data_IF_556268665432
#
_entry.id   IF_556268665432
#
_cell.length_a   1.000
_cell.length_b   1.000
_cell.length_c   1.000
_cell.angle_alpha   90.00
_cell.angle_beta   90.00
_cell.angle_gamma   90.00
#
_symmetry.space_group_name_H-M   'P 1'
#
loop_
_entity.id
_entity.type
_entity.pdbx_description
1 polymer ?
2 polymer ?
3 water ?
#
# COMPACT_ATOMS: atom_id res chain seq x y z
N UNK A 2 13.16 1.35 1.17
CA UNK A 2 12.51 0.12 1.76
C UNK A 2 11.62 -0.53 0.69
N UNK A 3 11.61 -1.87 0.63
CA UNK A 3 10.83 -2.63 -0.37
C UNK A 3 10.45 -3.99 0.22
N UNK A 4 9.20 -4.38 0.00
CA UNK A 4 8.65 -5.70 0.34
C UNK A 4 8.02 -6.29 -0.91
N UNK A 5 8.27 -7.56 -1.23
CA UNK A 5 7.62 -8.21 -2.38
C UNK A 5 7.21 -9.64 -2.04
N UNK A 6 5.92 -9.95 -2.13
CA UNK A 6 5.37 -11.30 -1.83
C UNK A 6 5.48 -12.15 -3.08
N UNK A 7 5.59 -13.45 -2.90
CA UNK A 7 5.46 -14.45 -3.97
C UNK A 7 4.95 -15.77 -3.39
N UNK A 8 4.51 -16.70 -4.24
CA UNK A 8 4.12 -18.07 -3.84
C UNK A 8 2.60 -18.25 -3.78
N UNK A 9 1.80 -17.22 -4.06
CA UNK A 9 0.34 -17.31 -4.11
C UNK A 9 -0.12 -18.30 -5.19
N UNK A 10 -1.33 -18.83 -5.05
CA UNK A 10 -1.91 -19.74 -6.06
C UNK A 10 -3.16 -20.42 -5.55
N UNK A 11 -3.61 -21.39 -6.32
CA UNK A 11 -4.81 -22.20 -6.02
C UNK A 11 -4.34 -23.43 -5.25
N UNK A 12 -5.00 -23.74 -4.15
CA UNK A 12 -4.66 -24.88 -3.26
C UNK A 12 -5.95 -25.68 -3.03
N UNK A 13 -5.85 -27.00 -3.00
CA UNK A 13 -6.94 -27.94 -2.62
C UNK A 13 -7.15 -27.85 -1.09
N UNK A 14 -8.39 -27.96 -0.63
CA UNK A 14 -8.70 -28.01 0.81
C UNK A 14 -7.85 -29.10 1.48
N UNK A 15 -7.20 -28.77 2.60
CA UNK A 15 -6.29 -29.61 3.37
C UNK A 15 -4.85 -29.48 2.93
N UNK A 16 -4.58 -28.72 1.88
CA UNK A 16 -3.24 -28.56 1.29
C UNK A 16 -2.36 -27.55 2.04
N UNK A 17 -1.15 -27.39 1.54
CA UNK A 17 -0.08 -26.54 2.11
C UNK A 17 0.35 -25.57 1.03
N UNK A 18 0.88 -24.46 1.47
CA UNK A 18 1.41 -23.43 0.56
C UNK A 18 2.45 -22.63 1.34
N UNK A 19 3.55 -22.28 0.71
CA UNK A 19 4.56 -21.43 1.36
C UNK A 19 4.67 -20.08 0.63
N UNK A 20 4.43 -18.99 1.34
CA UNK A 20 4.58 -17.64 0.76
C UNK A 20 5.95 -17.13 1.16
N UNK A 21 6.56 -16.33 0.30
CA UNK A 21 7.82 -15.59 0.56
C UNK A 21 7.57 -14.10 0.51
N UNK A 22 8.32 -13.38 1.32
CA UNK A 22 8.36 -11.91 1.35
C UNK A 22 9.83 -11.53 1.29
N UNK A 23 10.27 -10.96 0.16
CA UNK A 23 11.63 -10.42 0.03
C UNK A 23 11.64 -9.00 0.55
N UNK A 24 12.57 -8.69 1.46
CA UNK A 24 12.61 -7.34 2.06
C UNK A 24 13.97 -6.70 1.78
N UNK A 25 14.02 -5.36 1.80
CA UNK A 25 15.28 -4.59 1.71
C UNK A 25 15.10 -3.20 2.33
N UNK A 26 16.20 -2.63 2.86
CA UNK A 26 16.32 -1.22 3.31
C UNK A 26 16.17 -1.00 4.81
N UNK A 27 16.28 -2.03 5.66
CA UNK A 27 16.28 -1.91 7.15
C UNK A 27 17.70 -2.02 7.70
N UNK A 30 17.37 -0.86 11.91
CA UNK A 30 16.62 -0.78 13.19
C UNK A 30 15.85 -2.10 13.45
N UNK A 31 14.94 -2.08 14.43
CA UNK A 31 14.32 -3.29 15.00
C UNK A 31 12.95 -3.42 14.34
N UNK A 32 12.90 -4.02 13.16
CA UNK A 32 11.67 -4.18 12.35
C UNK A 32 11.05 -5.56 12.55
N UNK A 33 9.73 -5.56 12.50
CA UNK A 33 8.86 -6.76 12.39
C UNK A 33 8.38 -6.88 10.94
N UNK A 34 8.38 -8.09 10.38
CA UNK A 34 7.66 -8.44 9.14
C UNK A 34 6.44 -9.26 9.55
N UNK A 35 5.26 -8.82 9.15
CA UNK A 35 3.99 -9.50 9.43
C UNK A 35 3.30 -9.94 8.14
N UNK A 36 2.48 -10.96 8.25
CA UNK A 36 1.53 -11.42 7.23
C UNK A 36 0.13 -10.98 7.63
N UNK A 37 -0.59 -10.38 6.69
CA UNK A 37 -1.96 -9.83 6.89
C UNK A 37 -2.80 -10.34 5.72
N UNK A 38 -4.06 -10.65 5.94
CA UNK A 38 -4.88 -11.14 4.80
C UNK A 38 -6.17 -10.33 4.72
N UNK A 39 -6.67 -10.14 3.51
CA UNK A 39 -7.87 -9.31 3.24
C UNK A 39 -8.72 -10.02 2.19
N UNK A 40 -9.88 -10.47 2.57
CA UNK A 40 -10.87 -11.03 1.61
C UNK A 40 -11.58 -9.86 0.94
N UNK A 41 -12.08 -10.03 -0.30
CA UNK A 41 -12.80 -8.94 -1.00
C UNK A 41 -13.81 -8.20 -0.12
N UNK A 42 -13.71 -6.86 -0.08
CA UNK A 42 -14.61 -5.98 0.68
C UNK A 42 -14.49 -6.10 2.19
N UNK A 43 -13.46 -6.76 2.73
CA UNK A 43 -13.26 -6.91 4.20
C UNK A 43 -12.02 -6.14 4.66
N UNK A 44 -11.78 -6.06 5.97
CA UNK A 44 -10.57 -5.40 6.49
C UNK A 44 -9.36 -6.33 6.46
N UNK A 45 -8.17 -5.80 6.72
CA UNK A 45 -6.93 -6.59 6.81
C UNK A 45 -6.81 -7.23 8.19
N UNK A 46 -6.53 -8.52 8.22
CA UNK A 46 -6.44 -9.31 9.46
C UNK A 46 -4.98 -9.79 9.67
N UNK A 47 -4.41 -9.54 10.83
CA UNK A 47 -3.06 -10.05 11.16
C UNK A 47 -3.08 -11.57 11.23
N UNK A 48 -2.12 -12.22 10.58
CA UNK A 48 -2.00 -13.70 10.54
C UNK A 48 -0.83 -14.17 11.43
N UNK A 49 0.38 -13.70 11.13
CA UNK A 49 1.60 -14.09 11.90
C UNK A 49 2.66 -13.03 11.69
N UNK A 50 3.48 -12.74 12.70
CA UNK A 50 4.56 -11.72 12.56
C UNK A 50 5.84 -12.24 13.20
N UNK A 51 6.96 -11.81 12.67
CA UNK A 51 8.30 -12.17 13.20
C UNK A 51 9.14 -10.90 13.39
N UNK A 52 9.80 -10.86 14.54
CA UNK A 52 10.84 -9.85 14.83
C UNK A 52 12.15 -10.26 14.16
N UNK A 53 12.63 -9.50 13.19
CA UNK A 53 13.84 -9.92 12.43
C UNK A 53 15.04 -10.07 13.38
N UNK A 54 15.12 -9.25 14.46
CA UNK A 54 16.21 -9.38 15.47
C UNK A 54 15.83 -10.46 16.47
N UNK A 55 16.34 -11.67 16.24
CA UNK A 55 16.15 -12.80 17.18
C UNK A 55 15.07 -13.80 16.78
N UNK A 56 14.16 -13.47 15.86
CA UNK A 56 13.21 -14.46 15.31
C UNK A 56 12.00 -14.77 16.20
N UNK A 57 11.73 -13.96 17.22
CA UNK A 57 10.52 -14.11 18.06
C UNK A 57 9.27 -13.92 17.20
N UNK A 58 8.19 -14.61 17.54
CA UNK A 58 7.01 -14.75 16.65
C UNK A 58 5.73 -14.58 17.46
N UNK A 59 4.70 -14.18 16.78
CA UNK A 59 3.35 -14.03 17.37
C UNK A 59 2.35 -14.41 16.29
N UNK A 60 1.32 -15.13 16.69
CA UNK A 60 0.34 -15.75 15.79
C UNK A 60 -1.07 -15.33 16.18
N UNK A 61 -1.88 -15.04 15.16
CA UNK A 61 -3.36 -15.03 15.26
C UNK A 61 -3.82 -16.43 15.68
N UNK A 62 -4.89 -16.50 16.48
CA UNK A 62 -5.41 -17.80 16.96
C UNK A 62 -5.57 -18.81 15.81
N UNK A 63 -6.06 -18.39 14.67
CA UNK A 63 -6.37 -19.37 13.59
C UNK A 63 -5.10 -19.88 12.90
N UNK A 64 -3.97 -19.19 13.06
CA UNK A 64 -2.66 -19.53 12.49
C UNK A 64 -1.89 -20.50 13.41
N UNK A 65 -2.20 -20.52 14.71
CA UNK A 65 -1.42 -21.28 15.73
C UNK A 65 -1.36 -22.77 15.34
N UNK A 66 -0.17 -23.36 15.40
CA UNK A 66 -0.01 -24.80 15.13
C UNK A 66 0.19 -25.04 13.63
N UNK A 67 -0.75 -24.60 12.81
CA UNK A 67 -0.75 -25.02 11.38
C UNK A 67 0.06 -24.09 10.48
N UNK A 68 0.31 -22.84 10.89
CA UNK A 68 1.14 -21.92 10.11
C UNK A 68 2.43 -21.71 10.89
N UNK A 69 3.52 -21.55 10.17
CA UNK A 69 4.81 -21.17 10.76
C UNK A 69 5.37 -19.99 9.99
N UNK A 70 5.70 -18.93 10.72
CA UNK A 70 6.41 -17.80 10.08
C UNK A 70 7.88 -17.95 10.45
N UNK A 71 8.80 -17.70 9.51
CA UNK A 71 10.25 -17.80 9.77
C UNK A 71 10.99 -16.77 8.92
N UNK A 72 12.23 -16.50 9.27
CA UNK A 72 13.04 -15.51 8.54
C UNK A 72 14.38 -16.14 8.22
N UNK A 73 14.88 -15.87 7.02
CA UNK A 73 16.30 -16.12 6.68
C UNK A 73 16.92 -14.74 6.46
N UNK A 74 17.61 -14.23 7.47
CA UNK A 74 18.17 -12.86 7.43
C UNK A 74 19.24 -12.81 6.33
N UNK A 75 19.97 -13.89 6.12
CA UNK A 75 21.02 -13.98 5.06
C UNK A 75 20.37 -13.72 3.69
N UNK A 76 19.20 -14.31 3.44
CA UNK A 76 18.49 -14.19 2.15
C UNK A 76 17.55 -12.99 2.16
N UNK A 77 17.43 -12.27 3.29
CA UNK A 77 16.47 -11.15 3.44
C UNK A 77 15.10 -11.62 2.94
N UNK A 78 14.70 -12.81 3.36
CA UNK A 78 13.37 -13.36 3.01
C UNK A 78 12.65 -13.79 4.29
N UNK A 79 11.37 -13.48 4.38
CA UNK A 79 10.51 -14.04 5.46
C UNK A 79 9.52 -15.02 4.82
N UNK A 80 9.24 -16.15 5.45
CA UNK A 80 8.32 -17.17 4.89
C UNK A 80 7.08 -17.31 5.76
N UNK A 81 5.96 -17.60 5.13
CA UNK A 81 4.77 -18.13 5.85
C UNK A 81 4.47 -19.50 5.29
N UNK A 82 4.75 -20.53 6.08
CA UNK A 82 4.38 -21.91 5.69
C UNK A 82 2.96 -22.16 6.22
N UNK A 83 2.01 -22.37 5.33
CA UNK A 83 0.62 -22.69 5.67
C UNK A 83 0.39 -24.18 5.41
N UNK A 84 -0.42 -24.79 6.27
CA UNK A 84 -0.87 -26.20 6.19
C UNK A 84 -2.34 -26.25 6.58
N UNK A 85 -3.00 -27.37 6.29
CA UNK A 85 -4.43 -27.61 6.62
C UNK A 85 -5.25 -26.41 6.15
N UNK A 86 -5.03 -25.98 4.90
CA UNK A 86 -5.73 -24.78 4.38
C UNK A 86 -7.20 -25.11 4.13
N UNK A 87 -8.05 -24.13 4.30
CA UNK A 87 -9.51 -24.25 4.11
C UNK A 87 -9.99 -23.09 3.26
N UNK A 88 -11.21 -23.19 2.69
CA UNK A 88 -11.79 -22.08 1.94
C UNK A 88 -11.84 -20.73 2.67
N UNK A 89 -12.02 -20.74 3.99
CA UNK A 89 -12.01 -19.49 4.80
C UNK A 89 -10.63 -18.82 4.77
N UNK A 90 -9.59 -19.47 4.27
CA UNK A 90 -8.21 -18.93 4.23
C UNK A 90 -8.00 -18.19 2.90
N UNK A 91 -8.97 -18.26 1.97
CA UNK A 91 -8.92 -17.56 0.66
C UNK A 91 -8.87 -16.06 0.92
N UNK A 92 -7.92 -15.37 0.31
CA UNK A 92 -7.67 -13.93 0.52
C UNK A 92 -6.44 -13.51 -0.24
N UNK A 93 -6.28 -12.19 -0.31
CA UNK A 93 -4.99 -11.56 -0.69
C UNK A 93 -4.17 -11.57 0.61
N UNK A 94 -2.96 -12.11 0.55
CA UNK A 94 -1.98 -12.06 1.65
C UNK A 94 -0.95 -11.00 1.32
N UNK A 95 -0.68 -10.13 2.29
CA UNK A 95 0.27 -8.99 2.20
C UNK A 95 1.37 -9.24 3.21
N UNK A 96 2.62 -8.96 2.87
CA UNK A 96 3.60 -8.70 3.96
C UNK A 96 3.68 -7.21 4.25
N UNK A 97 3.86 -6.90 5.53
CA UNK A 97 3.92 -5.53 6.05
C UNK A 97 5.08 -5.44 7.02
N UNK A 98 5.69 -4.26 7.12
CA UNK A 98 6.80 -3.99 8.05
C UNK A 98 6.38 -2.91 9.03
N UNK A 99 6.76 -3.11 10.29
CA UNK A 99 6.54 -2.10 11.33
C UNK A 99 7.71 -2.17 12.33
N UNK A 100 7.95 -1.05 12.98
CA UNK A 100 8.95 -0.96 14.07
C UNK A 100 8.38 -1.79 15.20
N UNK A 101 9.22 -2.62 15.80
CA UNK A 101 8.84 -3.54 16.87
C UNK A 101 8.00 -2.83 17.93
N UNK A 102 6.85 -3.43 18.25
CA UNK A 102 5.90 -2.91 19.27
C UNK A 102 5.63 -4.09 20.17
N UNK A 103 6.00 -3.96 21.42
CA UNK A 103 5.78 -5.04 22.41
C UNK A 103 4.28 -5.30 22.63
N UNK A 104 3.34 -4.41 22.31
CA UNK A 104 1.91 -4.66 22.58
C UNK A 104 1.35 -5.60 21.50
N UNK A 105 2.07 -5.79 20.40
CA UNK A 105 1.62 -6.74 19.36
C UNK A 105 2.02 -6.32 17.98
N UNK A 106 1.35 -6.91 16.98
CA UNK A 106 1.70 -6.75 15.55
C UNK A 106 0.51 -6.14 14.80
N UNK A 107 0.75 -5.12 14.00
CA UNK A 107 -0.24 -4.56 13.06
C UNK A 107 -0.84 -3.25 13.53
N UNK A 108 -0.27 -2.64 14.57
CA UNK A 108 -0.77 -1.38 15.15
C UNK A 108 -0.25 -0.18 14.34
N UNK A 109 0.90 -0.29 13.67
CA UNK A 109 1.47 0.86 12.92
C UNK A 109 2.29 0.33 11.74
N UNK A 110 1.62 -0.28 10.76
CA UNK A 110 2.33 -0.84 9.59
C UNK A 110 2.78 0.34 8.71
N UNK A 111 4.08 0.45 8.47
CA UNK A 111 4.64 1.65 7.80
C UNK A 111 4.84 1.34 6.31
N UNK A 112 5.06 0.07 5.96
CA UNK A 112 5.42 -0.40 4.61
C UNK A 112 4.61 -1.64 4.24
N UNK A 113 4.14 -1.71 3.01
CA UNK A 113 3.31 -2.81 2.49
C UNK A 113 3.92 -3.37 1.22
N UNK A 114 3.85 -4.68 1.06
CA UNK A 114 4.08 -5.37 -0.21
C UNK A 114 2.90 -5.13 -1.15
N UNK A 115 2.84 -5.89 -2.22
CA UNK A 115 1.85 -5.71 -3.30
C UNK A 115 0.68 -6.70 -3.17
N UNK A 116 0.81 -7.72 -2.32
CA UNK A 116 -0.28 -8.71 -2.14
C UNK A 116 -0.11 -9.88 -3.09
N UNK A 117 -0.49 -11.08 -2.66
CA UNK A 117 -0.50 -12.31 -3.48
C UNK A 117 -1.79 -13.07 -3.15
N UNK A 118 -2.56 -13.44 -4.18
CA UNK A 118 -3.87 -14.11 -4.04
C UNK A 118 -3.63 -15.57 -3.64
N UNK A 119 -4.27 -15.97 -2.56
CA UNK A 119 -4.38 -17.40 -2.15
C UNK A 119 -5.84 -17.82 -2.24
N UNK A 120 -6.11 -18.87 -3.01
CA UNK A 120 -7.48 -19.41 -3.23
C UNK A 120 -7.46 -20.90 -2.85
N UNK A 121 -8.32 -21.27 -1.92
CA UNK A 121 -8.46 -22.65 -1.40
C UNK A 121 -9.85 -23.16 -1.79
N UNK A 122 -9.93 -24.27 -2.51
CA UNK A 122 -11.22 -24.86 -2.97
C UNK A 122 -11.19 -26.40 -2.89
N UNK A 123 -12.34 -27.06 -2.93
CA UNK A 123 -12.46 -28.51 -3.28
C UNK A 123 -13.26 -28.66 -4.59
N UNK B 2 5.23 19.57 3.73
CA UNK B 2 6.58 19.09 4.08
C UNK B 2 6.51 17.56 4.28
N UNK B 3 5.62 17.04 5.14
CA UNK B 3 5.46 15.56 5.34
C UNK B 3 4.22 15.02 4.60
N UNK B 4 4.37 13.87 3.91
CA UNK B 4 3.28 13.24 3.10
C UNK B 4 3.32 11.73 3.31
N UNK B 5 2.15 11.13 3.49
CA UNK B 5 2.07 9.66 3.69
C UNK B 5 0.85 9.11 2.94
N UNK B 6 1.11 8.23 1.99
CA UNK B 6 0.06 7.56 1.17
C UNK B 6 -0.38 6.31 1.89
N UNK B 7 -1.62 5.94 1.70
CA UNK B 7 -2.12 4.60 2.05
C UNK B 7 -3.28 4.24 1.13
N UNK B 8 -3.80 3.04 1.27
CA UNK B 8 -5.01 2.56 0.60
C UNK B 8 -4.69 1.65 -0.58
N UNK B 9 -3.41 1.38 -0.88
CA UNK B 9 -3.03 0.60 -2.06
C UNK B 9 -3.24 -0.88 -1.79
N UNK B 10 -3.24 -1.71 -2.80
CA UNK B 10 -3.47 -3.15 -2.65
C UNK B 10 -3.65 -3.82 -4.00
N UNK B 11 -3.92 -5.09 -3.98
CA UNK B 11 -4.19 -5.90 -5.18
C UNK B 11 -5.71 -5.90 -5.42
N UNK B 12 -6.17 -5.54 -6.60
CA UNK B 12 -7.63 -5.50 -6.93
C UNK B 12 -7.81 -6.23 -8.26
N UNK B 13 -9.05 -6.63 -8.51
CA UNK B 13 -9.51 -7.29 -9.75
C UNK B 13 -9.74 -6.22 -10.82
N UNK B 14 -9.50 -6.54 -12.08
CA UNK B 14 -9.90 -5.71 -13.25
C UNK B 14 -11.37 -5.31 -13.10
N UNK B 15 -11.69 -4.03 -13.29
CA UNK B 15 -13.05 -3.50 -13.14
C UNK B 15 -13.27 -2.94 -11.75
N UNK B 16 -12.35 -3.20 -10.84
CA UNK B 16 -12.46 -2.82 -9.43
C UNK B 16 -12.12 -1.36 -9.15
N UNK B 17 -12.35 -0.98 -7.89
CA UNK B 17 -12.25 0.39 -7.36
C UNK B 17 -11.26 0.35 -6.19
N UNK B 18 -10.66 1.48 -5.92
CA UNK B 18 -9.71 1.63 -4.80
C UNK B 18 -9.64 3.11 -4.46
N UNK B 19 -9.66 3.46 -3.17
CA UNK B 19 -9.48 4.87 -2.77
C UNK B 19 -8.13 5.04 -2.10
N UNK B 20 -7.22 5.80 -2.69
CA UNK B 20 -5.95 6.10 -2.00
C UNK B 20 -6.13 7.33 -1.12
N UNK B 21 -5.34 7.41 -0.06
CA UNK B 21 -5.30 8.56 0.88
C UNK B 21 -3.90 9.12 0.95
N UNK B 22 -3.78 10.44 1.02
CA UNK B 22 -2.49 11.14 1.21
C UNK B 22 -2.67 12.12 2.37
N UNK B 23 -2.16 11.76 3.56
CA UNK B 23 -2.09 12.64 4.76
C UNK B 23 -0.87 13.55 4.63
N UNK B 24 -1.07 14.86 4.84
CA UNK B 24 -0.03 15.89 4.63
C UNK B 24 0.00 16.77 5.87
N UNK B 25 1.17 17.27 6.23
CA UNK B 25 1.33 18.32 7.27
C UNK B 25 2.20 19.41 6.66
N UNK B 26 1.68 20.66 6.66
CA UNK B 26 1.98 21.74 5.70
C UNK B 26 2.60 22.95 6.38
N UNK B 29 1.46 27.78 6.11
CA UNK B 29 0.93 27.24 4.84
C UNK B 29 0.93 28.33 3.75
N UNK B 30 1.01 27.89 2.50
CA UNK B 30 1.14 28.72 1.27
C UNK B 30 0.21 28.09 0.21
N UNK B 31 0.35 28.45 -1.07
CA UNK B 31 -0.57 27.98 -2.15
C UNK B 31 0.00 26.68 -2.73
N UNK B 32 -0.26 25.56 -2.08
CA UNK B 32 0.29 24.22 -2.48
C UNK B 32 -0.75 23.43 -3.28
N UNK B 33 -0.22 22.60 -4.18
CA UNK B 33 -0.92 21.54 -4.95
C UNK B 33 -0.48 20.19 -4.37
N UNK B 34 -1.42 19.28 -4.14
CA UNK B 34 -1.11 17.85 -3.86
C UNK B 34 -1.50 17.07 -5.12
N UNK B 35 -0.56 16.30 -5.68
CA UNK B 35 -0.77 15.56 -6.92
C UNK B 35 -0.43 14.10 -6.73
N UNK B 36 -1.10 13.26 -7.52
CA UNK B 36 -0.84 11.81 -7.59
C UNK B 36 -0.05 11.55 -8.86
N UNK B 37 1.00 10.76 -8.72
CA UNK B 37 1.97 10.39 -9.77
C UNK B 37 2.19 8.89 -9.66
N UNK B 38 2.36 8.20 -10.76
CA UNK B 38 2.49 6.75 -10.68
C UNK B 38 3.72 6.35 -11.50
N UNK B 39 4.36 5.28 -11.05
CA UNK B 39 5.63 4.83 -11.66
C UNK B 39 5.68 3.30 -11.59
N UNK B 40 5.80 2.69 -12.74
CA UNK B 40 6.00 1.23 -12.88
C UNK B 40 7.49 0.97 -12.88
N UNK B 41 7.92 -0.24 -12.44
CA UNK B 41 9.33 -0.59 -12.44
C UNK B 41 9.98 -0.31 -13.79
N UNK B 42 11.13 0.36 -13.77
CA UNK B 42 11.94 0.64 -14.96
C UNK B 42 11.45 1.88 -15.71
N UNK B 43 10.32 2.45 -15.30
CA UNK B 43 9.60 3.47 -16.10
C UNK B 43 9.67 4.82 -15.39
N UNK B 44 9.34 5.88 -16.10
CA UNK B 44 9.27 7.23 -15.53
C UNK B 44 8.01 7.41 -14.71
N UNK B 45 8.00 8.47 -13.92
CA UNK B 45 6.84 8.87 -13.11
C UNK B 45 5.86 9.69 -13.97
N UNK B 46 4.57 9.33 -13.96
CA UNK B 46 3.50 9.95 -14.81
C UNK B 46 2.52 10.70 -13.91
N UNK B 47 2.19 11.94 -14.26
CA UNK B 47 1.10 12.64 -13.57
C UNK B 47 -0.22 11.92 -13.76
N UNK B 48 -1.03 11.82 -12.72
CA UNK B 48 -2.39 11.21 -12.74
C UNK B 48 -3.47 12.27 -12.49
N UNK B 49 -3.43 12.95 -11.36
CA UNK B 49 -4.48 13.91 -10.93
C UNK B 49 -3.88 14.84 -9.88
N UNK B 50 -4.24 16.12 -9.87
CA UNK B 50 -3.72 17.11 -8.88
C UNK B 50 -4.84 18.01 -8.42
N UNK B 51 -4.70 18.51 -7.21
CA UNK B 51 -5.71 19.40 -6.59
C UNK B 51 -4.97 20.58 -5.96
N UNK B 52 -5.46 21.78 -6.22
CA UNK B 52 -5.04 23.01 -5.51
C UNK B 52 -5.80 23.09 -4.17
N UNK B 53 -5.10 23.02 -3.06
CA UNK B 53 -5.74 22.98 -1.72
C UNK B 53 -6.51 24.28 -1.48
N UNK B 54 -6.05 25.44 -1.96
CA UNK B 54 -6.84 26.70 -1.89
C UNK B 54 -7.87 26.70 -3.01
N UNK B 55 -9.12 26.33 -2.69
CA UNK B 55 -10.24 26.35 -3.64
C UNK B 55 -10.60 24.99 -4.24
N UNK B 56 -9.72 23.99 -4.18
CA UNK B 56 -10.04 22.59 -4.60
C UNK B 56 -10.14 22.43 -6.11
N UNK B 57 -9.61 23.39 -6.87
CA UNK B 57 -9.43 23.23 -8.33
C UNK B 57 -8.62 22.00 -8.70
N UNK B 58 -8.96 21.32 -9.81
CA UNK B 58 -8.35 20.03 -10.16
C UNK B 58 -7.92 19.99 -11.62
N UNK B 59 -6.99 19.09 -11.89
CA UNK B 59 -6.52 18.78 -13.26
C UNK B 59 -6.18 17.29 -13.33
N UNK B 60 -6.50 16.67 -14.46
CA UNK B 60 -6.50 15.20 -14.67
C UNK B 60 -5.67 14.88 -15.91
N UNK B 61 -4.85 13.84 -15.82
CA UNK B 61 -4.30 13.18 -17.03
C UNK B 61 -5.46 12.60 -17.85
N UNK B 62 -5.34 12.52 -19.16
CA UNK B 62 -6.41 11.95 -20.04
C UNK B 62 -6.94 10.61 -19.49
N UNK B 63 -6.07 9.75 -19.01
CA UNK B 63 -6.48 8.38 -18.68
C UNK B 63 -7.27 8.39 -17.38
N UNK B 64 -7.08 9.42 -16.55
CA UNK B 64 -7.78 9.57 -15.25
C UNK B 64 -9.18 10.19 -15.42
N UNK B 65 -9.42 10.93 -16.49
CA UNK B 65 -10.64 11.77 -16.60
C UNK B 65 -11.88 10.87 -16.53
N UNK B 66 -12.87 11.30 -15.74
CA UNK B 66 -14.15 10.59 -15.63
C UNK B 66 -14.07 9.50 -14.57
N UNK B 67 -13.13 8.59 -14.69
CA UNK B 67 -13.17 7.38 -13.81
C UNK B 67 -12.43 7.61 -12.47
N UNK B 68 -11.51 8.58 -12.39
CA UNK B 68 -10.82 8.91 -11.11
C UNK B 68 -11.27 10.28 -10.66
N UNK B 69 -11.28 10.49 -9.35
CA UNK B 69 -11.64 11.77 -8.71
C UNK B 69 -10.65 12.07 -7.61
N UNK B 70 -9.97 13.19 -7.73
CA UNK B 70 -9.10 13.70 -6.65
C UNK B 70 -9.91 14.67 -5.79
N UNK B 71 -9.78 14.58 -4.47
CA UNK B 71 -10.49 15.49 -3.55
C UNK B 71 -9.63 15.76 -2.31
N UNK B 72 -10.02 16.78 -1.55
CA UNK B 72 -9.25 17.24 -0.37
C UNK B 72 -10.22 17.48 0.77
N UNK B 73 -9.83 17.06 1.96
CA UNK B 73 -10.48 17.47 3.24
C UNK B 73 -9.42 18.19 4.05
N UNK B 74 -9.46 19.53 4.07
CA UNK B 74 -8.38 20.39 4.63
C UNK B 74 -8.41 20.30 6.16
N UNK B 75 -9.61 20.12 6.72
CA UNK B 75 -9.84 19.78 8.14
C UNK B 75 -8.96 18.59 8.50
N UNK B 76 -9.15 17.44 7.83
CA UNK B 76 -8.40 16.17 8.11
C UNK B 76 -6.98 16.19 7.52
N UNK B 77 -6.56 17.27 6.86
CA UNK B 77 -5.29 17.35 6.09
C UNK B 77 -5.08 16.03 5.33
N UNK B 78 -6.08 15.61 4.53
CA UNK B 78 -5.98 14.41 3.67
C UNK B 78 -6.45 14.72 2.25
N UNK B 79 -5.71 14.25 1.26
CA UNK B 79 -6.16 14.25 -0.16
C UNK B 79 -6.46 12.81 -0.56
N UNK B 80 -7.51 12.61 -1.33
CA UNK B 80 -7.96 11.28 -1.79
C UNK B 80 -7.84 11.18 -3.32
N UNK B 81 -7.57 9.97 -3.79
CA UNK B 81 -7.76 9.57 -5.22
C UNK B 81 -8.72 8.40 -5.26
N UNK B 82 -9.97 8.65 -5.64
CA UNK B 82 -10.97 7.60 -5.83
C UNK B 82 -10.73 7.04 -7.23
N UNK B 83 -10.32 5.78 -7.34
CA UNK B 83 -10.11 5.15 -8.68
C UNK B 83 -11.25 4.16 -8.89
N UNK B 84 -11.74 4.06 -10.12
CA UNK B 84 -12.79 3.13 -10.58
C UNK B 84 -12.34 2.56 -11.94
N UNK B 85 -12.96 1.46 -12.39
CA UNK B 85 -12.69 0.86 -13.72
C UNK B 85 -11.19 0.57 -13.86
N UNK B 86 -10.58 0.00 -12.83
CA UNK B 86 -9.12 -0.26 -12.85
C UNK B 86 -8.80 -1.39 -13.82
N UNK B 87 -7.65 -1.24 -14.45
CA UNK B 87 -7.14 -2.18 -15.46
C UNK B 87 -5.69 -2.50 -15.13
N UNK B 88 -5.15 -3.64 -15.63
CA UNK B 88 -3.74 -3.98 -15.44
C UNK B 88 -2.74 -2.85 -15.75
N UNK B 89 -3.01 -2.03 -16.76
CA UNK B 89 -2.17 -0.86 -17.10
C UNK B 89 -2.10 0.13 -15.93
N UNK B 90 -3.02 0.10 -14.97
CA UNK B 90 -2.98 1.01 -13.80
C UNK B 90 -1.99 0.48 -12.75
N UNK B 91 -1.44 -0.72 -12.90
CA UNK B 91 -0.50 -1.28 -11.91
C UNK B 91 0.75 -0.40 -11.83
N UNK B 92 1.11 0.05 -10.63
CA UNK B 92 2.22 1.00 -10.38
C UNK B 92 2.33 1.25 -8.88
N UNK B 93 3.44 1.86 -8.47
CA UNK B 93 3.55 2.55 -7.17
C UNK B 93 2.94 3.94 -7.39
N UNK B 94 2.02 4.34 -6.53
CA UNK B 94 1.39 5.68 -6.62
C UNK B 94 2.03 6.53 -5.54
N UNK B 95 2.52 7.71 -5.92
CA UNK B 95 3.14 8.67 -4.97
C UNK B 95 2.27 9.92 -4.89
N UNK B 96 2.12 10.47 -3.70
CA UNK B 96 1.64 11.88 -3.60
C UNK B 96 2.84 12.80 -3.43
N UNK B 97 2.75 13.95 -4.07
CA UNK B 97 3.80 14.98 -4.16
C UNK B 97 3.16 16.33 -3.97
N UNK B 98 3.87 17.24 -3.31
CA UNK B 98 3.43 18.63 -3.07
C UNK B 98 4.31 19.58 -3.91
N UNK B 99 3.68 20.56 -4.55
CA UNK B 99 4.29 21.49 -5.54
C UNK B 99 3.69 22.85 -5.23
N UNK B 100 4.45 23.95 -5.36
CA UNK B 100 3.82 25.30 -5.29
C UNK B 100 2.95 25.48 -6.54
N UNK B 101 1.75 26.01 -6.39
CA UNK B 101 0.83 26.17 -7.54
C UNK B 101 1.55 26.74 -8.78
N UNK B 102 1.40 26.05 -9.91
CA UNK B 102 1.89 26.43 -11.27
C UNK B 102 0.68 26.43 -12.23
N UNK B 103 0.29 27.60 -12.72
CA UNK B 103 -0.85 27.70 -13.66
C UNK B 103 -0.54 26.92 -14.95
N UNK B 104 0.71 26.55 -15.26
CA UNK B 104 1.01 25.84 -16.52
C UNK B 104 0.67 24.33 -16.40
N UNK B 105 0.46 23.85 -15.18
CA UNK B 105 0.05 22.46 -14.94
C UNK B 105 0.69 21.91 -13.70
N UNK B 106 0.72 20.57 -13.58
CA UNK B 106 1.09 19.86 -12.34
C UNK B 106 2.25 18.92 -12.64
N UNK B 107 3.30 18.96 -11.82
CA UNK B 107 4.41 18.00 -11.84
C UNK B 107 5.69 18.56 -12.42
N UNK B 108 5.75 19.87 -12.67
CA UNK B 108 6.96 20.54 -13.24
C UNK B 108 8.02 20.73 -12.15
N UNK B 109 7.63 20.96 -10.90
CA UNK B 109 8.62 21.22 -9.81
C UNK B 109 8.10 20.66 -8.49
N UNK B 110 8.00 19.34 -8.39
CA UNK B 110 7.54 18.68 -7.15
C UNK B 110 8.64 18.82 -6.09
N UNK B 111 8.31 19.38 -4.92
CA UNK B 111 9.29 19.75 -3.87
C UNK B 111 9.35 18.63 -2.83
N UNK B 112 8.24 17.94 -2.57
CA UNK B 112 8.18 16.87 -1.55
C UNK B 112 7.38 15.69 -2.09
N UNK B 113 7.77 14.50 -1.64
CA UNK B 113 7.27 13.18 -2.09
C UNK B 113 6.93 12.36 -0.87
N UNK B 114 5.82 11.63 -0.92
CA UNK B 114 5.53 10.47 -0.06
C UNK B 114 6.41 9.28 -0.40
N UNK B 115 6.30 8.21 0.38
CA UNK B 115 7.07 6.95 0.22
C UNK B 115 6.46 6.11 -0.92
N UNK B 116 5.19 6.33 -1.25
CA UNK B 116 4.48 5.59 -2.31
C UNK B 116 3.65 4.43 -1.76
N UNK B 117 2.59 4.04 -2.45
CA UNK B 117 1.70 2.90 -2.08
C UNK B 117 1.51 2.02 -3.34
N UNK B 118 1.65 0.70 -3.21
CA UNK B 118 1.66 -0.18 -4.40
C UNK B 118 0.22 -0.54 -4.76
N UNK B 119 -0.09 -0.39 -6.04
CA UNK B 119 -1.40 -0.76 -6.65
C UNK B 119 -1.14 -1.81 -7.74
N UNK B 120 -1.80 -2.94 -7.62
CA UNK B 120 -1.70 -4.07 -8.58
C UNK B 120 -3.12 -4.41 -9.02
N UNK B 121 -3.36 -4.49 -10.32
CA UNK B 121 -4.67 -4.87 -10.91
C UNK B 121 -4.44 -6.15 -11.72
N UNK B 122 -5.06 -7.29 -11.40
CA UNK B 122 -4.80 -8.55 -12.17
C UNK B 122 -6.06 -9.10 -12.85
N UNK C 6 -3.57 0.38 8.09
CA UNK C 6 -4.76 -0.12 7.32
C UNK C 6 -5.19 -1.52 7.83
N UNK C 7 -5.06 -1.82 9.16
CA UNK C 7 -5.24 -3.17 9.78
C UNK C 7 -6.42 -3.18 10.76
N UNK C 8 -7.48 -3.86 10.36
CA UNK C 8 -8.70 -3.99 11.16
C UNK C 8 -8.39 -4.78 12.42
N UNK C 9 -7.61 -5.87 12.30
CA UNK C 9 -7.43 -6.83 13.43
C UNK C 9 -5.95 -7.09 13.67
N UNK C 10 -5.29 -6.24 14.50
CA UNK C 10 -3.91 -6.49 14.86
C UNK C 10 -3.83 -7.75 15.74
N UNK C 11 -2.63 -8.30 15.89
CA UNK C 11 -2.39 -9.48 16.79
C UNK C 11 -1.94 -8.92 18.12
N UNK C 12 -2.76 -9.02 19.17
CA UNK C 12 -2.44 -8.45 20.50
C UNK C 12 -1.52 -9.39 21.27
N UNK C 13 -0.48 -8.85 21.89
CA UNK C 13 0.37 -9.56 22.85
C UNK C 13 -0.29 -9.44 24.23
N UNK C 14 -0.72 -10.55 24.82
CA UNK C 14 -1.44 -10.48 26.11
C UNK C 14 -0.44 -10.31 27.26
N UNK C 15 0.86 -10.46 27.02
CA UNK C 15 1.92 -10.25 28.04
C UNK C 15 2.81 -9.05 27.61
N UNK C 16 2.21 -7.87 27.49
CA UNK C 16 2.88 -6.65 27.03
C UNK C 16 3.22 -5.73 28.18
N UNK C 17 3.49 -4.46 27.89
CA UNK C 17 3.86 -3.45 28.91
C UNK C 17 2.65 -2.88 29.61
N UNK C 18 1.69 -2.44 28.81
CA UNK C 18 0.46 -1.75 29.31
C UNK C 18 -0.24 -2.65 30.31
N UNK C 19 -0.67 -2.12 31.45
CA UNK C 19 -1.41 -2.97 32.43
C UNK C 19 -2.90 -2.99 32.04
N UNK D 7 9.53 13.87 -12.78
CA UNK D 7 8.24 13.53 -13.40
C UNK D 7 8.45 13.57 -14.92
N UNK D 8 8.47 12.39 -15.54
CA UNK D 8 8.65 12.28 -17.00
C UNK D 8 7.45 12.92 -17.70
N UNK D 9 6.22 12.80 -17.16
CA UNK D 9 5.03 13.33 -17.85
C UNK D 9 4.15 14.14 -16.91
N UNK D 10 4.42 15.46 -16.82
CA UNK D 10 3.53 16.36 -16.10
C UNK D 10 2.17 16.48 -16.81
N UNK D 11 1.20 16.99 -16.08
CA UNK D 11 -0.16 17.27 -16.61
C UNK D 11 -0.18 18.73 -17.06
N UNK D 12 -0.14 18.94 -18.37
CA UNK D 12 -0.13 20.30 -18.97
C UNK D 12 -1.51 20.92 -18.86
N UNK D 13 -1.57 22.18 -18.46
CA UNK D 13 -2.77 23.03 -18.62
C UNK D 13 -2.71 23.66 -20.01
N UNK D 14 -3.63 23.31 -20.91
CA UNK D 14 -3.62 23.92 -22.27
C UNK D 14 -4.18 25.36 -22.20
N UNK D 15 -4.89 25.72 -21.13
CA UNK D 15 -5.40 27.10 -20.96
C UNK D 15 -4.59 27.85 -19.88
N UNK D 16 -3.27 27.97 -20.07
CA UNK D 16 -2.33 28.56 -19.10
C UNK D 16 -2.00 30.00 -19.44
N UNK D 17 -0.87 30.51 -18.98
CA UNK D 17 -0.43 31.90 -19.29
C UNK D 17 0.38 32.01 -20.54
N UNK D 18 1.40 31.16 -20.62
CA UNK D 18 2.39 31.12 -21.72
C UNK D 18 1.63 30.97 -23.04
N UNK D 19 2.03 31.69 -24.10
CA UNK D 19 1.45 31.68 -25.48
C UNK D 19 2.31 30.89 -26.46
#
# INVERSE_FOLDING_TARGET
QVQLQESGGGLVQTGGSLRLSCAFSGFTSDDYVIGWFRQAPGKGRQGVSCIRLSGGGTIYADSAKGRFTVSADNAKKTVYLQMTRLKPEDTAVYYCGAERYNVEGCGYDVAYWGKGTQVTVSS
QVQLQESGGGLVQTGGSLRLSCAFSGFTSDDYVIGWFRQAPGKGRQGVSCIRLSGGGTIYADSAKGRFTVSADNAKKTVYLQMTRLKPEDTAVYYCGAERYNVEGCGYDVAYWGKGTQVTVSS
MSLLTEVETPIRNEWGCRCNDSS
MSLLTEVETPIRNEWGCRCNDSS
#
